data_IF_075507024746
#
_entry.id   IF_075507024746
#
_cell.length_a   1.000
_cell.length_b   1.000
_cell.length_c   1.000
_cell.angle_alpha   90.00
_cell.angle_beta   90.00
_cell.angle_gamma   90.00
#
_symmetry.space_group_name_H-M   'P 1'
#
loop_
_entity.id
_entity.type
_entity.pdbx_description
1 polymer ?
#
# COMPACT_ATOMS: atom_id res chain seq x y z
N UNK A 1 4.48 -19.25 13.90
CA UNK A 1 3.07 -20.03 12.87
C UNK A 1 2.52 -19.52 11.74
N UNK A 2 3.03 -19.30 10.46
CA UNK A 2 1.76 -18.50 9.43
C UNK A 2 0.61 -18.97 9.41
N UNK A 3 -0.41 -18.39 9.69
CA UNK A 3 -1.69 -18.61 9.34
C UNK A 3 -2.06 -18.17 7.92
N UNK A 4 -2.97 -18.87 7.36
CA UNK A 4 -3.19 -19.02 6.15
C UNK A 4 -4.98 -19.64 5.69
N UNK A 5 -5.26 -18.84 4.80
CA UNK A 5 -6.94 -19.42 4.78
C UNK A 5 -7.22 -18.62 3.40
N UNK A 6 -7.75 -19.64 2.62
CA UNK A 6 -8.69 -19.38 1.34
C UNK A 6 -9.83 -19.02 1.61
N UNK A 7 -10.27 -17.98 0.90
CA UNK A 7 -11.46 -16.90 1.16
C UNK A 7 -12.56 -17.95 1.11
N UNK A 8 -12.86 -19.09 0.28
CA UNK A 8 -13.60 -19.89 -0.02
C UNK A 8 -14.42 -20.74 1.39
N UNK A 9 -13.26 -21.02 2.31
CA UNK A 9 -13.14 -21.47 3.04
C UNK A 9 -13.44 -21.27 4.59
N UNK A 10 -13.67 -20.22 4.39
CA UNK A 10 -14.10 -19.14 5.40
C UNK A 10 -15.38 -19.33 5.93
N UNK A 11 -15.55 -19.17 7.22
CA UNK A 11 -17.22 -19.14 7.71
C UNK A 11 -18.02 -18.42 6.94
N UNK A 12 -19.17 -18.84 6.51
CA UNK A 12 -20.03 -18.09 5.55
C UNK A 12 -21.57 -17.31 6.37
N UNK A 13 -21.27 -16.28 7.02
CA UNK A 13 -22.24 -15.96 7.87
C UNK A 13 -23.50 -15.27 6.85
N UNK A 14 -24.58 -15.24 6.66
CA UNK A 14 -25.82 -14.94 6.18
C UNK A 14 -26.25 -13.47 7.01
N UNK A 15 -26.07 -12.63 6.17
CA UNK A 15 -26.54 -11.00 6.84
C UNK A 15 -27.01 -10.44 5.71
N UNK A 16 -28.61 -9.96 5.94
CA UNK A 16 -29.02 -9.10 5.42
C UNK A 16 -29.61 -9.49 3.63
N UNK A 17 -29.52 -10.93 2.78
CA UNK A 17 -28.95 -11.67 1.73
C UNK A 17 -27.72 -11.38 1.33
N UNK A 18 -26.54 -10.43 2.04
CA UNK A 18 -25.12 -10.91 1.85
C UNK A 18 -24.58 -11.93 2.55
N UNK A 19 -23.45 -12.52 1.85
CA UNK A 19 -22.25 -13.72 2.42
C UNK A 19 -21.40 -12.77 3.42
N UNK A 20 -21.34 -12.25 4.68
CA UNK A 20 -19.78 -12.19 5.34
C UNK A 20 -18.97 -12.83 5.79
N UNK A 21 -17.93 -13.01 5.52
CA UNK A 21 -16.80 -13.78 5.81
C UNK A 21 -15.82 -13.18 7.37
N UNK A 22 -15.51 -13.66 8.04
CA UNK A 22 -15.22 -13.05 9.20
C UNK A 22 -13.20 -13.55 8.59
N UNK A 23 -12.65 -12.14 7.79
CA UNK A 23 -11.27 -12.86 7.92
C UNK A 23 -9.98 -12.37 8.53
N UNK A 24 -10.43 -11.61 9.75
CA UNK A 24 -9.43 -11.27 10.85
C UNK A 24 -9.51 -12.21 11.87
N UNK A 25 -10.26 -12.71 12.67
CA UNK A 25 -10.85 -13.61 13.73
C UNK A 25 -9.23 -15.15 13.26
N UNK A 26 -10.23 -15.68 12.40
CA UNK A 26 -9.31 -16.96 11.95
C UNK A 26 -7.50 -16.97 11.45
N UNK A 27 -7.33 -15.78 11.12
CA UNK A 27 -5.95 -15.64 10.79
C UNK A 27 -5.08 -14.54 11.67
N UNK A 28 -5.95 -14.05 13.19
CA UNK A 28 -5.24 -13.53 14.20
C UNK A 28 -4.76 -12.33 13.82
N UNK A 29 -5.20 -11.65 12.84
CA UNK A 29 -4.58 -10.37 12.89
C UNK A 29 -5.08 -9.06 13.51
N UNK A 30 -3.93 -8.36 13.82
CA UNK A 30 -4.10 -7.68 14.83
C UNK A 30 -4.13 -6.25 14.86
N UNK A 31 -3.23 -5.97 13.44
CA UNK A 31 -2.88 -4.94 13.03
C UNK A 31 -3.93 -4.07 12.21
N UNK A 32 -4.86 -4.51 11.60
CA UNK A 32 -5.88 -3.99 11.12
C UNK A 32 -7.28 -4.85 11.36
N UNK A 33 -8.41 -3.98 10.91
CA UNK A 33 -9.56 -4.88 10.49
C UNK A 33 -9.62 -5.34 9.32
N UNK A 34 -9.94 -6.94 8.85
CA UNK A 34 -10.58 -7.32 7.59
C UNK A 34 -11.33 -8.33 7.82
N UNK A 35 -12.67 -8.00 7.07
CA UNK A 35 -13.45 -8.60 6.62
C UNK A 35 -13.66 -9.15 5.10
N UNK A 36 -14.74 -9.67 4.82
CA UNK A 36 -15.22 -10.12 3.02
C UNK A 36 -16.47 -9.97 2.95
N UNK A 37 -17.21 -9.28 1.98
CA UNK A 37 -18.66 -9.30 1.77
C UNK A 37 -18.90 -10.37 0.42
N UNK A 38 -19.96 -10.95 0.58
CA UNK A 38 -19.99 -11.23 -1.33
C UNK A 38 -21.63 -10.99 -1.14
N UNK A 39 -22.27 -10.28 -2.43
CA UNK A 39 -23.48 -10.71 -2.68
C UNK A 39 -23.60 -11.60 -3.38
N UNK A 40 -24.86 -12.17 -3.47
CA UNK A 40 -25.74 -13.16 -4.38
C UNK A 40 -25.72 -13.00 -5.76
N UNK A 41 -26.65 -11.58 -6.11
CA UNK A 41 -26.61 -11.40 -7.38
C UNK A 41 -26.47 -9.72 -7.78
N UNK A 42 -26.93 -9.50 -8.84
CA UNK A 42 -26.66 -8.33 -9.34
C UNK A 42 -28.07 -7.15 -8.19
N UNK A 43 -27.51 -5.52 -8.42
CA UNK A 43 -28.23 -5.16 -7.56
C UNK A 43 -28.60 -5.33 -6.13
N UNK A 44 -27.74 -6.08 -5.24
CA UNK A 44 -27.55 -6.22 -4.00
C UNK A 44 -26.76 -4.76 -3.41
N UNK A 45 -27.10 -4.47 -2.09
CA UNK A 45 -26.40 -3.40 -2.10
C UNK A 45 -25.30 -4.06 -0.87
N UNK A 46 -24.20 -4.21 -1.87
CA UNK A 46 -22.86 -4.82 -1.53
C UNK A 46 -21.99 -4.20 0.03
N UNK A 47 -22.32 -2.74 -0.05
CA UNK A 47 -22.22 -2.05 1.02
C UNK A 47 -23.00 -1.14 1.33
N UNK A 48 -23.35 -1.26 2.50
CA UNK A 48 -25.03 -0.09 3.18
C UNK A 48 -24.00 1.42 3.01
N UNK A 49 -24.95 2.45 2.94
CA UNK A 49 -24.60 3.55 2.72
C UNK A 49 -24.01 4.29 4.62
N UNK A 50 -23.02 4.60 4.38
CA UNK A 50 -22.47 4.80 6.03
C UNK A 50 -21.18 5.98 5.97
N UNK A 51 -21.22 6.61 7.11
CA UNK A 51 -20.04 6.97 7.10
C UNK A 51 -19.21 6.67 8.21
N UNK A 52 -17.77 6.07 8.19
CA UNK A 52 -16.67 6.40 9.44
C UNK A 52 -16.38 7.06 10.33
N UNK A 53 -16.56 7.30 11.63
CA UNK A 53 -16.45 7.72 12.44
C UNK A 53 -17.61 8.71 13.23
N UNK A 54 -17.77 9.16 14.54
CA UNK A 54 -18.62 9.48 15.20
C UNK A 54 -17.55 10.15 16.26
N UNK A 55 -18.24 11.12 16.75
CA UNK A 55 -17.61 11.78 17.73
C UNK A 55 -16.93 10.73 19.60
N UNK A 56 -17.98 10.08 19.43
CA UNK A 56 -17.44 8.57 20.50
C UNK A 56 -16.68 7.75 20.09
N UNK A 57 -15.93 7.61 18.79
CA UNK A 57 -15.59 6.29 18.47
C UNK A 57 -14.90 7.04 16.81
N UNK A 58 -13.21 6.93 17.18
CA UNK A 58 -12.69 6.99 16.03
C UNK A 58 -13.53 6.26 14.58
N UNK A 59 -13.28 6.78 13.44
CA UNK A 59 -13.40 6.51 12.53
C UNK A 59 -12.14 5.65 12.05
N UNK A 60 -11.98 4.67 11.07
CA UNK A 60 -11.29 3.77 10.36
C UNK A 60 -11.38 4.35 8.33
N UNK A 61 -10.04 4.92 7.85
CA UNK A 61 -9.89 4.64 6.78
C UNK A 61 -10.05 3.17 6.18
N UNK A 62 -10.90 2.87 4.63
CA UNK A 62 -10.80 1.86 4.80
C UNK A 62 -10.77 1.92 3.19
N UNK A 63 -9.66 0.59 2.75
CA UNK A 63 -9.69 0.50 1.51
C UNK A 63 -10.23 -1.44 0.80
N UNK A 64 -10.86 -0.69 0.18
CA UNK A 64 -11.95 -1.74 -0.74
C UNK A 64 -11.27 -2.68 -1.52
N UNK A 65 -11.22 -3.72 -1.88
CA UNK A 65 -10.82 -4.69 -2.70
C UNK A 65 -11.61 -5.47 -3.57
N UNK A 66 -12.33 -5.00 -4.76
CA UNK A 66 -12.91 -6.25 -5.56
C UNK A 66 -12.18 -7.35 -6.01
N UNK A 67 -12.40 -8.36 -5.44
CA UNK A 67 -11.58 -9.80 -5.41
C UNK A 67 -12.56 -11.13 -6.40
N UNK A 68 -14.03 -10.34 -7.21
CA UNK A 68 -14.68 -11.07 -7.58
C UNK A 68 -15.57 -10.38 -8.34
N UNK A 69 -16.14 -10.41 -9.54
CA UNK A 69 -17.16 -9.65 -9.99
C UNK A 69 -16.86 -8.59 -10.44
N UNK A 70 -17.97 -7.34 -10.50
CA UNK A 70 -18.29 -6.03 -10.05
C UNK A 70 -18.72 -5.41 -9.49
N UNK A 71 -18.67 -4.16 -8.76
CA UNK A 71 -19.31 -3.54 -8.05
C UNK A 71 -19.54 -2.03 -8.53
N UNK A 72 -20.66 -1.16 -8.20
CA UNK A 72 -20.45 0.43 -8.27
C UNK A 72 -20.35 0.88 -7.02
N UNK A 73 -19.36 1.42 -7.16
CA UNK A 73 -18.75 2.30 -5.41
C UNK A 73 -19.51 3.77 -5.76
N UNK A 74 -20.21 4.25 -4.85
CA UNK A 74 -20.73 5.63 -4.60
C UNK A 74 -19.54 6.06 -3.43
N UNK A 75 -18.98 6.79 -3.34
CA UNK A 75 -17.62 7.72 -2.59
C UNK A 75 -18.03 9.76 -2.44
N UNK A 76 -18.70 9.82 -1.46
CA UNK A 76 -18.51 11.31 -1.56
C UNK A 76 -19.90 11.28 -2.81
N UNK A 77 -19.66 12.27 -3.97
CA UNK A 77 -20.68 12.79 -4.93
C UNK A 77 -20.18 11.63 -6.29
N UNK A 78 -18.96 10.76 -6.10
CA UNK A 78 -18.23 10.47 -7.61
C UNK A 78 -18.78 8.67 -7.16
N UNK A 79 -18.84 8.20 -8.26
CA UNK A 79 -19.70 7.00 -8.73
C UNK A 79 -18.32 6.55 -9.63
N UNK A 80 -17.41 5.13 -9.35
CA UNK A 80 -16.66 4.70 -9.43
C UNK A 80 -17.97 3.30 -10.06
N UNK A 81 -16.60 2.95 -11.24
CA UNK A 81 -17.27 1.55 -12.07
C UNK A 81 -16.04 0.23 -11.58
N UNK A 82 -16.35 -0.40 -10.89
CA UNK A 82 -15.19 -1.55 -9.98
C UNK A 82 -15.56 -2.81 -10.29
N UNK A 83 -14.59 -2.93 -11.46
CA UNK A 83 -14.60 -4.79 -11.97
C UNK A 83 -13.50 -4.77 -10.84
N UNK A 84 -13.24 -6.62 -11.06
CA UNK A 84 -12.22 -7.10 -10.08
C UNK A 84 -10.87 -6.60 -10.29
N UNK A 85 -10.04 -6.73 -9.17
CA UNK A 85 -8.53 -6.00 -9.24
C UNK A 85 -9.14 -4.47 -8.55
N UNK A 86 -10.43 -3.53 -8.42
CA UNK A 86 -10.30 -2.52 -8.08
C UNK A 86 -9.76 -2.24 -6.87
N UNK A 87 -8.94 -0.95 -6.65
CA UNK A 87 -9.13 -0.71 -4.77
C UNK A 87 -9.55 0.80 -5.02
N UNK A 88 -9.95 0.62 -3.99
CA UNK A 88 -11.33 2.41 -3.49
C UNK A 88 -10.90 2.35 -2.02
N UNK A 89 -9.92 3.04 -1.83
CA UNK A 89 -9.85 4.34 -0.73
C UNK A 89 -10.67 5.20 -0.36
N UNK A 90 -11.03 4.96 0.50
CA UNK A 90 -12.31 5.84 1.34
C UNK A 90 -11.46 6.43 2.98
N UNK A 91 -11.24 7.65 2.64
CA UNK A 91 -11.17 8.46 4.00
C UNK A 91 -11.87 8.78 5.20
N UNK A 92 -12.13 8.65 6.42
CA UNK A 92 -12.57 8.85 7.41
C UNK A 92 -13.50 10.05 7.20
N UNK A 93 -14.49 9.86 7.56
CA UNK A 93 -15.82 11.06 7.62
C UNK A 93 -16.23 11.20 5.68
N UNK A 94 -15.85 10.45 5.09
CA UNK A 94 -16.43 10.39 3.86
C UNK A 94 -17.42 9.53 3.68
N UNK A 95 -18.54 9.58 3.38
CA UNK A 95 -19.74 8.66 2.93
C UNK A 95 -19.28 7.99 1.73
N UNK A 96 -19.82 6.31 1.51
CA UNK A 96 -19.65 5.04 0.96
C UNK A 96 -20.93 4.41 0.92
N UNK A 97 -21.21 3.74 -0.23
CA UNK A 97 -21.97 2.74 -0.31
C UNK A 97 -21.32 2.06 -1.45
N UNK A 98 -21.87 0.98 -1.68
CA UNK A 98 -21.44 -0.24 -3.05
C UNK A 98 -22.85 -0.70 -3.51
N UNK A 99 -22.72 -1.07 -4.03
CA UNK A 99 -23.89 -2.13 -5.27
C UNK A 99 -23.16 -3.40 -6.01
N UNK A 100 -23.44 -4.32 -6.02
CA UNK A 100 -23.18 -5.22 -6.96
C UNK A 100 -23.62 -4.89 -8.30
N UNK A 101 -22.93 -4.67 -9.02
CA UNK A 101 -23.12 -4.84 -10.69
C UNK A 101 -23.32 -5.92 -11.39
N UNK A 102 -22.53 -6.96 -10.84
CA UNK A 102 -22.77 -8.63 -11.20
C UNK A 102 -23.17 -9.46 -9.72
N UNK A 103 -23.50 -10.67 -10.19
CA UNK A 103 -23.89 -11.84 -9.76
C UNK A 103 -22.31 -12.28 -9.10
N UNK A 104 -22.25 -12.32 -7.52
CA UNK A 104 -21.44 -13.06 -7.29
C UNK A 104 -20.38 -12.39 -7.12
N UNK A 105 -20.60 -10.96 -6.76
CA UNK A 105 -19.52 -9.87 -6.46
C UNK A 105 -18.77 -10.27 -5.05
N UNK A 106 -17.60 -10.05 -4.95
CA UNK A 106 -16.75 -10.08 -3.93
C UNK A 106 -15.69 -8.86 -3.47
N UNK A 107 -16.17 -8.40 -2.47
CA UNK A 107 -15.00 -7.03 -1.94
C UNK A 107 -14.31 -7.84 -0.58
N UNK A 108 -13.35 -7.68 -0.43
CA UNK A 108 -12.08 -7.66 0.55
C UNK A 108 -12.47 -6.20 1.40
N UNK A 109 -12.63 -5.47 2.57
CA UNK A 109 -12.54 -4.84 3.43
C UNK A 109 -11.07 -4.60 4.65
N UNK A 110 -10.10 -3.63 4.47
CA UNK A 110 -9.28 -3.47 5.24
C UNK A 110 -9.73 -2.47 5.73
N UNK A 111 -9.88 -2.25 7.41
CA UNK A 111 -9.98 -1.03 8.27
C UNK A 111 -8.46 -0.91 9.05
N UNK A 112 -8.57 0.46 9.41
CA UNK A 112 -8.18 0.60 10.51
C UNK A 112 -7.96 3.06 11.15
N UNK A 113 -7.54 2.63 11.80
CA UNK A 113 -7.04 4.14 12.46
C UNK A 113 -6.41 5.23 11.48
N UNK A 114 -6.18 5.92 10.88
CA UNK A 114 -5.43 6.87 10.22
C UNK A 114 -3.76 6.65 10.66
N UNK A 115 -2.57 6.44 9.75
CA UNK A 115 -1.71 6.07 10.63
C UNK A 115 -1.35 4.91 11.68
N UNK A 116 -1.95 4.75 12.05
CA UNK A 116 -2.06 3.25 12.73
C UNK A 116 -1.06 2.11 12.46
N UNK A 117 -0.75 1.88 10.71
CA UNK A 117 0.48 1.32 10.46
C UNK A 117 1.82 1.52 10.68
N UNK A 118 1.61 2.78 10.99
CA UNK A 118 3.32 3.25 10.86
C UNK A 118 3.49 4.40 9.79
N UNK A 119 4.65 4.43 9.62
CA UNK A 119 5.12 5.12 7.78
C UNK A 119 5.29 3.94 7.43
N UNK A 120 5.32 4.27 6.28
CA UNK A 120 5.26 3.26 4.85
C UNK A 120 6.74 2.34 4.94
N UNK A 121 6.86 1.59 4.74
CA UNK A 121 8.13 0.81 4.31
C UNK A 121 9.15 1.08 3.71
N UNK A 122 10.95 1.37 3.94
CA UNK A 122 12.05 2.24 3.11
C UNK A 122 11.81 1.77 1.86
N UNK A 123 11.83 0.13 1.56
CA UNK A 123 11.24 -0.01 0.18
C UNK A 123 10.55 0.43 -0.59
N UNK A 124 9.13 1.15 0.04
CA UNK A 124 8.42 1.41 -0.93
C UNK A 124 8.89 2.80 -1.57
N UNK A 125 9.52 3.49 -0.66
CA UNK A 125 10.47 5.20 -1.60
C UNK A 125 11.66 4.47 -2.24
N UNK A 126 12.04 3.14 -2.24
CA UNK A 126 13.14 2.36 -2.40
C UNK A 126 12.91 2.23 -4.73
N UNK A 127 11.51 1.56 -4.26
CA UNK A 127 11.09 1.04 -5.68
C UNK A 127 9.94 2.30 -6.49
N UNK A 128 9.33 3.19 -5.53
CA UNK A 128 8.83 4.69 -6.29
C UNK A 128 9.32 5.46 -6.94
N UNK A 129 10.91 5.41 -6.83
CA UNK A 129 12.16 6.28 -7.54
C UNK A 129 12.67 5.34 -8.54
N UNK A 130 12.03 4.48 -8.99
CA UNK A 130 12.54 3.79 -9.93
C UNK A 130 12.14 4.23 -11.57
N UNK A 131 10.90 4.19 -11.46
CA UNK A 131 10.44 4.76 -12.83
C UNK A 131 10.76 6.35 -13.31
N UNK A 132 11.96 7.16 -12.37
CA UNK A 132 12.24 8.29 -12.10
C UNK A 132 14.09 8.11 -12.76
N UNK A 133 14.26 6.85 -12.30
CA UNK A 133 15.65 6.84 -12.58
C UNK A 133 15.83 5.62 -14.23
N UNK A 134 14.59 5.08 -14.32
CA UNK A 134 14.67 4.48 -15.71
C UNK A 134 14.47 5.47 -16.69
N UNK A 135 14.05 6.41 -16.92
CA UNK A 135 13.37 7.75 -17.49
C UNK A 135 15.26 8.53 -17.24
N UNK A 136 15.76 8.60 -16.41
CA UNK A 136 17.00 9.47 -16.60
C UNK A 136 16.89 10.82 -15.89
N UNK A 137 15.74 10.62 -14.97
CA UNK A 137 15.08 11.84 -14.54
C UNK A 137 16.19 11.52 -12.25
N UNK A 138 16.85 11.90 -13.00
CA UNK A 138 18.05 11.34 -11.40
C UNK A 138 17.63 12.21 -10.33
N UNK A 139 17.27 13.63 -10.76
CA UNK A 139 16.65 14.83 -9.79
C UNK A 139 15.29 14.33 -9.05
N UNK A 140 14.52 14.08 -10.13
CA UNK A 140 13.26 13.31 -9.29
C UNK A 140 13.49 12.03 -8.86
N UNK A 141 14.35 11.25 -9.33
CA UNK A 141 14.75 9.50 -8.22
C UNK A 141 14.90 10.35 -6.80
N UNK A 142 16.30 11.20 -6.61
CA UNK A 142 16.36 11.51 -5.70
C UNK A 142 15.27 12.29 -4.49
N UNK A 143 14.71 13.32 -5.25
CA UNK A 143 13.33 13.66 -4.58
C UNK A 143 12.75 12.61 -3.77
N UNK A 144 12.24 11.52 -4.57
CA UNK A 144 11.27 10.62 -4.48
C UNK A 144 11.61 9.54 -2.88
N UNK A 145 13.11 9.31 -3.38
CA UNK A 145 13.82 7.97 -2.10
C UNK A 145 13.72 9.00 -1.16
N UNK A 146 14.36 10.31 -1.23
CA UNK A 146 14.82 11.19 -0.47
C UNK A 146 13.87 11.60 0.71
N UNK A 147 12.45 11.17 0.36
CA UNK A 147 11.43 11.33 1.32
C UNK A 147 11.54 10.25 2.24
N UNK A 148 11.88 8.72 2.42
CA UNK A 148 12.02 7.82 2.86
C UNK A 148 12.93 8.03 4.20
N UNK A 149 13.83 8.86 4.57
CA UNK A 149 14.53 8.89 4.79
C UNK A 149 14.35 9.85 6.11
N UNK A 150 13.11 10.43 6.15
CA UNK A 150 12.42 10.94 7.18
C UNK A 150 12.10 10.08 7.92
N UNK A 151 11.90 9.23 8.00
CA UNK A 151 11.55 8.05 8.74
C UNK A 151 12.57 7.04 8.81
N UNK A 152 13.09 6.73 8.10
CA UNK A 152 14.07 5.20 7.72
C UNK A 152 15.58 6.19 7.48
N UNK A 153 16.06 7.13 8.28
CA UNK A 153 17.70 7.85 7.86
C UNK A 153 18.40 6.70 7.92
N UNK A 154 18.65 5.59 8.69
CA UNK A 154 19.77 4.68 8.51
C UNK A 154 19.60 3.29 7.47
N UNK A 155 18.15 3.34 7.16
CA UNK A 155 18.07 2.36 6.18
C UNK A 155 19.29 2.56 4.90
N UNK A 156 20.32 1.09 4.95
CA UNK A 156 21.78 1.12 4.18
C UNK A 156 20.55 0.81 2.91
N UNK A 157 20.03 0.27 1.89
CA UNK A 157 19.54 0.02 0.54
C UNK A 157 18.89 1.65 -0.04
N UNK A 158 18.23 1.97 1.16
CA UNK A 158 17.58 3.18 0.56
C UNK A 158 18.64 4.46 0.49
N UNK A 159 19.64 4.37 1.31
CA UNK A 159 20.89 5.53 1.57
C UNK A 159 21.93 4.71 0.27
N UNK A 160 21.84 3.76 -0.16
CA UNK A 160 23.30 2.93 -1.40
C UNK A 160 22.09 4.01 -2.44
N UNK A 161 21.10 3.52 -2.60
CA UNK A 161 20.18 3.97 -3.83
C UNK A 161 20.34 6.03 -3.96
N UNK A 162 20.25 6.23 -3.21
CA UNK A 162 20.39 7.33 -3.24
C UNK A 162 22.15 8.04 -3.95
N UNK A 163 22.74 7.10 -3.12
CA UNK A 163 23.74 7.44 -3.55
C UNK A 163 24.57 7.43 -5.26
N UNK A 164 23.66 6.54 -5.72
CA UNK A 164 23.58 5.88 -7.28
C UNK A 164 23.04 6.92 -7.76
N UNK A 165 21.95 7.58 -7.22
CA UNK A 165 21.24 8.36 -7.91
C UNK A 165 21.51 10.62 -7.99
N UNK A 166 22.43 10.60 -6.81
CA UNK A 166 23.46 11.50 -6.60
C UNK A 166 24.44 11.32 -7.35
N UNK A 167 25.32 10.28 -7.48
CA UNK A 167 26.21 10.46 -8.48
C UNK A 167 25.84 10.68 -10.12
N UNK A 168 24.59 9.90 -10.31
CA UNK A 168 24.07 10.14 -11.77
C UNK A 168 24.00 11.55 -12.38
N UNK A 169 24.02 12.36 -10.65
CA UNK A 169 22.98 13.25 -10.86
C UNK A 169 24.23 14.35 -10.92
N UNK A 170 25.33 14.07 -10.29
CA UNK A 170 26.70 14.70 -10.38
C UNK A 170 27.04 15.61 -9.22
N UNK A 171 26.20 15.29 -8.32
CA UNK A 171 25.88 15.33 -6.45
C UNK A 171 27.20 14.52 -6.13
N UNK A 172 28.72 14.14 -6.23
CA UNK A 172 29.10 13.48 -6.18
C UNK A 172 29.71 13.39 -4.20
N UNK A 173 29.96 14.41 -3.98
CA UNK A 173 29.87 15.11 -2.13
C UNK A 173 28.58 13.95 -1.54
N UNK A 174 27.50 14.49 -2.01
CA UNK A 174 25.89 13.37 -1.12
C UNK A 174 25.95 12.41 -1.82
N UNK A 175 26.36 11.94 -2.68
CA UNK A 175 27.05 10.23 -3.06
C UNK A 175 27.73 9.78 -2.46
N UNK A 176 28.85 10.20 -1.59
CA UNK A 176 29.70 10.05 -0.83
C UNK A 176 29.22 9.89 0.46
N UNK A 177 28.60 10.96 1.04
CA UNK A 177 27.77 10.97 2.23
C UNK A 177 27.02 9.58 2.24
N UNK A 178 25.91 9.54 0.91
CA UNK A 178 24.75 8.63 1.67
C UNK A 178 25.43 7.09 1.83
N UNK A 179 26.99 7.00 0.62
CA UNK A 179 27.43 5.67 0.72
C UNK A 179 27.85 5.26 2.12
N UNK A 180 28.74 6.57 2.70
CA UNK A 180 28.86 5.72 4.52
C UNK A 180 28.10 5.37 5.21
N UNK A 181 26.37 6.28 5.05
CA UNK A 181 25.59 5.83 5.87
C UNK A 181 24.88 4.03 5.33
N UNK A 182 25.48 3.97 4.11
CA UNK A 182 24.95 2.72 3.35
C UNK A 182 25.63 1.68 4.17
N UNK A 183 27.04 1.85 4.19
CA UNK A 183 27.86 1.23 4.68
C UNK A 183 27.75 0.68 6.14
N UNK A 184 27.91 1.58 6.97
CA UNK A 184 27.58 1.81 8.12
C UNK A 184 26.28 0.91 8.74
N UNK A 185 25.39 0.88 7.86
CA UNK A 185 24.10 0.29 8.43
C UNK A 185 23.72 -0.84 7.73
N UNK A 186 24.24 -1.54 6.16
CA UNK A 186 23.93 -2.66 5.76
C UNK A 186 25.65 -3.44 4.73
N UNK A 187 26.09 -3.89 5.09
CA UNK A 187 27.51 -4.66 5.05
C UNK A 187 27.55 -4.81 3.46
N UNK A 188 26.33 -5.18 2.79
CA UNK A 188 26.04 -5.76 1.58
C UNK A 188 26.01 -4.76 0.49
N UNK A 189 25.90 -3.61 0.88
CA UNK A 189 26.30 -2.41 0.14
C UNK A 189 27.33 -1.90 -0.64
N UNK A 190 28.61 -2.74 0.46
CA UNK A 190 29.87 -2.22 -0.25
C UNK A 190 30.00 -3.66 -1.36
N UNK A 191 29.45 -4.48 -1.21
CA UNK A 191 29.43 -6.10 -2.06
C UNK A 191 28.87 -4.82 -3.66
N UNK A 192 27.81 -4.48 -3.56
CA UNK A 192 27.05 -3.85 -4.58
C UNK A 192 27.84 -2.93 -5.48
N UNK A 193 28.60 -1.73 -4.20
CA UNK A 193 29.07 -1.17 -4.77
C UNK A 193 30.42 -1.01 -5.82
N UNK A 194 31.13 -1.91 -5.64
CA UNK A 194 32.14 -2.90 -6.31
C UNK A 194 32.01 -2.60 -7.98
N UNK A 195 30.79 -3.03 -8.39
CA UNK A 195 30.66 -3.43 -10.14
C UNK A 195 29.69 -2.38 -10.49
N UNK A 196 28.88 -1.65 -9.51
CA UNK A 196 28.18 -0.69 -10.10
C UNK A 196 27.86 0.66 -10.57
N UNK A 197 28.22 0.62 -12.17
CA UNK A 197 28.21 1.54 -12.91
C UNK A 197 27.43 3.15 -12.52
N UNK A 198 26.67 2.74 -11.78
CA UNK A 198 25.84 4.39 -11.19
C UNK A 198 26.64 4.96 -10.68
N UNK A 199 27.83 4.62 -10.01
CA UNK A 199 28.93 5.07 -9.00
C UNK A 199 30.44 4.99 -9.65
N UNK A 200 30.56 4.97 -10.82
CA UNK A 200 31.13 4.93 -11.89
C UNK A 200 32.43 6.23 -11.57
N UNK A 201 31.63 7.59 -11.55
CA UNK A 201 31.98 8.95 -11.30
C UNK A 201 32.70 8.98 -9.96
N UNK A 202 32.37 8.19 -8.85
CA UNK A 202 33.47 8.38 -7.68
C UNK A 202 34.43 7.70 -7.32
N UNK A 203 34.67 6.59 -8.91
CA UNK A 203 36.15 5.86 -8.94
C UNK A 203 36.98 6.88 -9.72
N UNK A 204 36.62 7.72 -10.40
CA UNK A 204 37.31 8.06 -11.42
C UNK A 204 38.42 9.23 -10.66
#
# INVERSE_FOLDING_TARGET
MTAHAHLTDLDRIQVGGLTWRPVRRPLGATAFGVNAWTADAAGDELIESHTEGTPSAPGHEELYLVVEGRATFTVGDEEIDAPAGTLVLVEVGTRRSAVAAQDATTVVVIGGEPGAAGPGSAWEHYYAAQPAYDAGDYEQAVAIAGEGLRDWPDHGPLNYQLACFHALAGHLDQARAHLEVAYANDERTREWAEEDEDLAALRS
#
